data_IF_642775283504
#
_entry.id   IF_642775283504
#
_cell.length_a   1.000
_cell.length_b   1.000
_cell.length_c   1.000
_cell.angle_alpha   90.00
_cell.angle_beta   90.00
_cell.angle_gamma   90.00
#
_symmetry.space_group_name_H-M   'P 1'
#
loop_
_entity.id
_entity.type
_entity.pdbx_description
1 polymer ?
#
# COMPACT_ATOMS: atom_id res chain seq x y z
N UNK A 1 25.46 -14.93 10.43
CA UNK A 1 24.20 -16.36 10.67
C UNK A 1 23.22 -15.56 10.94
N UNK A 2 22.22 -15.04 10.92
CA UNK A 2 21.19 -14.80 11.36
C UNK A 2 20.02 -15.96 11.41
N UNK A 3 19.78 -16.96 12.27
CA UNK A 3 18.47 -17.44 12.34
C UNK A 3 17.59 -16.50 13.43
N UNK A 4 16.19 -16.57 12.03
CA UNK A 4 15.07 -16.42 12.40
C UNK A 4 14.16 -15.83 11.36
N UNK A 5 14.45 -16.13 10.10
CA UNK A 5 12.94 -16.08 9.15
C UNK A 5 12.27 -17.05 9.38
N UNK A 6 11.16 -16.69 10.32
CA UNK A 6 9.86 -17.70 9.85
C UNK A 6 9.30 -18.02 8.44
N UNK A 7 9.48 -19.24 8.48
CA UNK A 7 8.94 -19.54 6.70
C UNK A 7 7.68 -19.22 6.56
N UNK A 8 7.35 -19.50 5.23
CA UNK A 8 6.31 -19.09 4.75
C UNK A 8 4.70 -19.89 5.36
N UNK A 9 3.51 -19.68 5.61
CA UNK A 9 2.41 -20.66 6.38
C UNK A 9 1.83 -20.86 5.23
N UNK A 10 1.74 -22.56 5.31
CA UNK A 10 0.90 -23.44 4.09
C UNK A 10 0.43 -24.53 5.10
N UNK A 11 -0.78 -25.13 4.43
CA UNK A 11 -1.50 -26.41 4.80
C UNK A 11 -0.58 -27.02 3.72
N UNK A 12 -0.24 -28.49 4.24
CA UNK A 12 -0.31 -29.43 3.55
C UNK A 12 -1.13 -30.50 3.54
N UNK A 13 -0.88 -30.93 1.97
CA UNK A 13 -2.30 -32.21 1.58
C UNK A 13 -1.50 -33.40 1.13
N UNK A 14 -2.75 -34.76 1.07
CA UNK A 14 -2.20 -35.66 0.28
C UNK A 14 -3.26 -36.02 -0.09
N UNK A 15 -2.91 -36.80 -1.20
CA UNK A 15 -4.07 -37.42 -2.32
C UNK A 15 -4.40 -38.91 -1.44
N UNK A 16 -5.77 -39.54 -1.27
CA UNK A 16 -5.83 -40.58 -1.28
C UNK A 16 -6.63 -41.38 -2.01
N UNK A 17 -6.53 -42.82 -1.98
CA UNK A 17 -7.18 -43.55 -2.88
C UNK A 17 -8.53 -43.43 -3.07
N UNK A 18 -9.08 -42.67 -2.60
CA UNK A 18 -10.51 -42.10 -2.98
C UNK A 18 -10.36 -40.78 -4.18
N UNK A 19 -9.21 -40.18 -4.39
CA UNK A 19 -8.97 -39.24 -5.13
C UNK A 19 -9.25 -37.55 -4.65
N UNK A 20 -9.39 -37.60 -2.93
CA UNK A 20 -9.76 -36.97 -1.94
C UNK A 20 -8.44 -36.00 -1.38
N UNK A 21 -8.19 -34.95 -1.43
CA UNK A 21 -7.11 -34.39 -1.03
C UNK A 21 -7.28 -34.17 0.97
N UNK A 22 -6.46 -35.24 2.00
CA UNK A 22 -6.55 -35.50 3.14
C UNK A 22 -5.45 -34.02 3.58
N UNK A 23 -5.99 -33.15 4.88
CA UNK A 23 -5.64 -32.45 5.30
C UNK A 23 -4.48 -33.54 6.37
N UNK A 24 -2.74 -32.99 6.18
CA UNK A 24 -1.58 -33.02 6.72
C UNK A 24 -1.62 -32.47 7.63
N UNK A 25 -1.50 -30.84 8.00
CA UNK A 25 -1.51 -30.16 8.94
C UNK A 25 -0.84 -28.59 8.40
N UNK A 26 -0.96 -27.78 9.13
CA UNK A 26 -0.53 -26.43 9.08
C UNK A 26 1.01 -26.40 9.76
N UNK A 27 1.63 -25.46 8.67
CA UNK A 27 3.06 -25.33 9.29
C UNK A 27 3.34 -24.21 8.51
N UNK A 28 4.92 -24.20 8.90
CA UNK A 28 5.89 -22.86 7.74
C UNK A 28 6.98 -23.30 6.81
N UNK A 29 6.66 -23.56 5.88
CA UNK A 29 7.64 -23.73 4.96
C UNK A 29 8.88 -22.97 4.56
N UNK A 30 10.24 -23.97 4.51
CA UNK A 30 11.09 -22.72 4.39
C UNK A 30 11.88 -24.15 3.20
N UNK A 31 12.64 -23.24 2.34
CA UNK A 31 13.70 -24.08 1.27
C UNK A 31 15.18 -23.88 1.93
N UNK A 32 15.50 -25.20 2.17
CA UNK A 32 17.15 -24.68 3.17
C UNK A 32 17.70 -25.94 2.54
N UNK A 33 19.08 -25.82 2.62
CA UNK A 33 20.25 -27.08 2.02
C UNK A 33 19.83 -28.31 3.50
N UNK A 34 19.84 -29.34 3.43
CA UNK A 34 19.84 -30.26 4.24
C UNK A 34 21.22 -31.05 3.89
N UNK A 35 22.10 -31.49 4.58
CA UNK A 35 23.36 -32.52 4.61
C UNK A 35 23.05 -33.57 3.81
N UNK A 36 22.01 -34.23 4.07
CA UNK A 36 21.79 -35.68 4.04
C UNK A 36 21.16 -35.20 2.48
N UNK A 37 20.24 -34.52 2.12
CA UNK A 37 19.58 -34.21 0.85
C UNK A 37 19.94 -33.62 -0.18
N UNK A 38 20.37 -32.75 -0.01
CA UNK A 38 20.67 -30.87 -0.83
C UNK A 38 19.57 -30.07 -0.45
N UNK A 39 19.40 -29.33 -1.78
CA UNK A 39 18.52 -28.33 -1.81
C UNK A 39 16.71 -29.26 -1.18
N UNK A 40 15.74 -28.92 0.18
CA UNK A 40 14.92 -29.61 0.67
C UNK A 40 13.86 -28.66 1.29
N UNK A 41 12.59 -28.84 0.67
CA UNK A 41 11.45 -28.11 1.37
C UNK A 41 10.95 -28.97 2.83
N UNK A 42 11.06 -27.96 3.41
CA UNK A 42 11.16 -28.40 4.94
C UNK A 42 10.10 -27.55 5.88
N UNK A 43 8.69 -28.39 6.04
CA UNK A 43 7.93 -27.40 6.87
C UNK A 43 7.44 -28.12 8.43
N UNK A 44 7.51 -27.35 9.09
CA UNK A 44 7.68 -27.31 10.48
C UNK A 44 5.93 -26.91 11.11
N UNK A 45 5.29 -27.89 11.49
CA UNK A 45 4.24 -27.67 12.25
C UNK A 45 4.07 -26.66 13.00
N UNK A 46 3.09 -25.42 13.34
CA UNK A 46 2.90 -24.19 14.21
C UNK A 46 3.15 -24.70 15.40
N UNK A 47 2.21 -25.24 15.79
CA UNK A 47 2.27 -25.52 16.99
C UNK A 47 2.64 -26.39 18.03
N UNK A 48 3.48 -27.09 17.18
CA UNK A 48 4.76 -27.83 18.74
C UNK A 48 6.19 -28.18 17.45
N UNK A 49 6.01 -27.68 16.75
CA UNK A 49 7.50 -27.23 15.61
C UNK A 49 7.90 -28.52 15.06
N UNK A 50 7.02 -29.59 15.38
CA UNK A 50 7.61 -31.19 14.63
C UNK A 50 7.77 -30.74 13.44
N UNK A 51 8.33 -31.76 12.10
CA UNK A 51 8.36 -31.78 11.18
C UNK A 51 7.19 -32.25 10.24
N UNK A 52 6.42 -31.53 9.53
CA UNK A 52 5.31 -32.39 8.50
C UNK A 52 5.65 -32.70 7.02
N UNK A 53 6.71 -32.06 6.85
CA UNK A 53 7.45 -32.32 5.44
C UNK A 53 8.88 -31.84 5.28
N UNK A 54 9.87 -32.98 5.20
CA UNK A 54 11.35 -33.13 5.09
C UNK A 54 11.46 -33.79 3.82
N UNK A 55 11.38 -32.94 2.29
CA UNK A 55 11.64 -33.90 0.82
C UNK A 55 12.31 -33.19 -0.03
N UNK A 56 13.37 -33.65 -0.80
CA UNK A 56 14.16 -33.50 -1.27
C UNK A 56 13.70 -32.75 -2.56
N UNK A 57 14.21 -31.38 -2.97
CA UNK A 57 13.48 -31.34 -4.19
C UNK A 57 14.18 -31.99 -5.22
N UNK A 58 13.01 -32.33 -5.90
CA UNK A 58 13.30 -33.32 -7.02
C UNK A 58 13.60 -32.82 -8.16
N UNK A 59 14.59 -33.64 -8.62
CA UNK A 59 15.35 -32.22 -10.21
C UNK A 59 14.36 -32.60 -11.16
N UNK A 60 13.79 -33.76 -11.32
CA UNK A 60 12.84 -33.91 -12.49
C UNK A 60 11.43 -32.86 -12.51
N UNK A 61 11.01 -32.64 -13.92
CA UNK A 61 10.13 -31.85 -13.97
C UNK A 61 8.37 -32.36 -13.32
N UNK A 62 8.70 -32.28 -11.70
CA UNK A 62 7.17 -33.20 -11.23
C UNK A 62 6.43 -31.69 -10.97
N UNK A 63 7.02 -31.08 -10.37
CA UNK A 63 6.13 -29.96 -9.56
C UNK A 63 5.29 -28.89 -10.70
N UNK A 64 4.12 -28.29 -10.04
CA UNK A 64 3.21 -27.86 -11.26
C UNK A 64 2.37 -26.58 -9.92
N UNK A 65 2.37 -25.48 -10.41
CA UNK A 65 2.02 -24.32 -9.97
C UNK A 65 0.22 -24.03 -10.15
N UNK A 66 -0.39 -24.00 -9.62
CA UNK A 66 -1.97 -24.35 -10.06
C UNK A 66 -2.40 -22.73 -9.05
N UNK A 67 -2.58 -21.82 -10.18
CA UNK A 67 -3.74 -20.26 -9.62
C UNK A 67 -1.89 -19.81 -8.69
N UNK A 68 -2.03 -18.77 -8.14
CA UNK A 68 -1.35 -18.13 -7.48
C UNK A 68 -1.14 -18.50 -6.41
N UNK A 69 -1.67 -19.50 -5.50
CA UNK A 69 -1.67 -20.15 -4.20
C UNK A 69 -1.11 -21.79 -4.00
N UNK A 70 -1.32 -22.22 -5.18
CA UNK A 70 -0.62 -23.87 -5.03
C UNK A 70 0.45 -24.55 -5.49
N UNK A 71 1.19 -25.44 -4.89
CA UNK A 71 2.28 -26.34 -5.67
C UNK A 71 1.68 -27.39 -5.36
N UNK A 72 1.70 -28.60 -6.84
CA UNK A 72 1.21 -29.81 -6.76
C UNK A 72 2.76 -30.78 -6.96
N UNK A 73 2.98 -31.73 -6.86
CA UNK A 73 3.60 -32.73 -7.40
C UNK A 73 3.35 -34.23 -7.09
N UNK A 74 4.04 -35.28 -7.31
CA UNK A 74 4.29 -36.29 -6.88
C UNK A 74 5.52 -37.10 -5.99
N UNK A 75 5.37 -37.30 -4.84
CA UNK A 75 6.68 -37.58 -3.91
C UNK A 75 6.90 -38.95 -4.18
N UNK A 76 7.78 -39.39 -4.45
CA UNK A 76 8.53 -40.78 -4.92
C UNK A 76 9.07 -41.20 -3.21
N UNK A 77 7.72 -42.81 -3.07
CA UNK A 77 7.83 -43.16 -2.30
C UNK A 77 8.86 -44.66 -2.67
N UNK A 78 10.07 -45.40 -2.05
CA UNK A 78 10.94 -46.57 -1.70
C UNK A 78 10.42 -47.91 -2.23
N UNK A 79 8.88 -47.77 -2.07
CA UNK A 79 8.48 -48.64 -2.65
C UNK A 79 7.50 -48.93 -4.30
N UNK A 80 8.00 -47.83 -4.73
CA UNK A 80 8.00 -47.06 -6.47
C UNK A 80 6.46 -46.79 -6.61
N UNK A 81 5.53 -46.46 -6.10
CA UNK A 81 4.32 -45.98 -5.76
C UNK A 81 4.10 -44.41 -5.56
N UNK A 82 4.68 -43.19 -6.43
CA UNK A 82 4.81 -41.48 -5.47
C UNK A 82 2.89 -41.88 -4.80
N UNK A 83 3.22 -40.69 -4.20
CA UNK A 83 1.99 -39.96 -3.36
C UNK A 83 2.00 -38.24 -4.36
N UNK A 84 0.52 -38.08 -3.96
CA UNK A 84 0.34 -36.83 -5.12
C UNK A 84 0.60 -36.02 -3.39
N UNK A 85 1.48 -34.75 -3.46
CA UNK A 85 1.34 -33.67 -2.50
C UNK A 85 0.74 -32.09 -2.70
N UNK A 86 0.42 -31.47 -2.20
CA UNK A 86 -0.15 -30.82 -2.12
C UNK A 86 0.11 -29.29 -1.10
N UNK A 87 0.72 -28.41 -1.59
CA UNK A 87 0.66 -26.68 -0.66
C UNK A 87 0.17 -25.77 -1.20
N UNK A 88 -0.57 -25.69 0.16
CA UNK A 88 -1.58 -24.29 -0.02
C UNK A 88 -0.85 -23.08 1.00
N UNK A 89 -0.59 -22.08 -0.15
CA UNK A 89 -0.28 -21.20 0.50
C UNK A 89 -1.31 -20.25 0.96
N UNK A 90 -0.91 -19.43 2.59
CA UNK A 90 -1.79 -18.43 2.73
C UNK A 90 -1.72 -16.98 2.10
N UNK A 91 -0.31 -16.77 1.39
CA UNK A 91 -0.07 -15.57 0.94
C UNK A 91 0.18 -16.09 -0.55
N UNK A 92 0.08 -15.32 -1.76
CA UNK A 92 0.82 -15.37 -3.13
C UNK A 92 2.38 -15.38 -3.17
N UNK A 93 3.04 -14.15 -2.40
CA UNK A 93 4.27 -13.97 -2.30
C UNK A 93 5.27 -15.08 -1.72
N UNK A 94 4.52 -15.70 -0.82
CA UNK A 94 5.45 -17.17 -0.03
C UNK A 94 5.10 -18.22 -0.87
N UNK A 95 4.09 -18.56 -1.88
CA UNK A 95 3.87 -19.34 -2.96
C UNK A 95 4.83 -19.29 -4.17
N UNK A 96 4.94 -18.20 -4.81
CA UNK A 96 5.74 -17.34 -5.87
C UNK A 96 7.51 -17.83 -5.04
N UNK A 97 7.87 -17.25 -3.94
CA UNK A 97 9.14 -17.18 -3.57
C UNK A 97 9.80 -18.95 -3.02
N UNK A 98 8.40 -19.50 -2.83
CA UNK A 98 9.38 -20.89 -2.81
C UNK A 98 8.89 -22.56 -4.34
N UNK A 99 8.21 -21.49 -5.42
CA UNK A 99 8.30 -21.35 -6.54
C UNK A 99 9.49 -21.49 -7.24
N UNK A 100 9.68 -20.33 -7.27
CA UNK A 100 10.82 -19.98 -7.79
C UNK A 100 12.58 -20.79 -7.35
N UNK A 101 12.26 -20.90 -6.55
CA UNK A 101 13.45 -21.56 -5.21
C UNK A 101 13.07 -23.38 -5.50
N UNK A 102 12.07 -23.69 -6.60
CA UNK A 102 12.08 -25.23 -7.14
C UNK A 102 12.74 -25.02 -8.31
N UNK A 103 12.09 -24.02 -9.02
CA UNK A 103 12.61 -23.62 -10.32
C UNK A 103 14.18 -23.83 -10.61
N UNK A 104 15.02 -22.56 -9.72
CA UNK A 104 16.56 -22.99 -9.36
C UNK A 104 16.80 -24.29 -9.13
N UNK A 105 16.34 -25.03 -8.03
CA UNK A 105 17.15 -26.34 -8.09
C UNK A 105 16.87 -27.20 -9.22
N UNK A 106 15.84 -27.04 -9.89
CA UNK A 106 15.79 -27.74 -11.18
C UNK A 106 16.12 -27.34 -12.80
N UNK A 107 16.93 -26.37 -12.62
CA UNK A 107 17.44 -25.36 -13.72
C UNK A 107 16.73 -25.20 -14.84
N UNK A 108 15.28 -25.52 -14.52
CA UNK A 108 13.98 -24.55 -15.05
C UNK A 108 13.95 -22.97 -14.89
N UNK A 109 15.23 -22.19 -14.25
CA UNK A 109 15.22 -21.36 -14.16
C UNK A 109 15.62 -20.34 -15.00
N UNK A 110 16.39 -21.49 -16.25
CA UNK A 110 17.10 -21.23 -17.42
C UNK A 110 16.29 -21.30 -18.62
N UNK A 111 15.07 -22.18 -18.28
CA UNK A 111 13.97 -22.05 -19.35
C UNK A 111 12.60 -21.09 -19.17
N UNK A 112 12.64 -20.75 -18.07
CA UNK A 112 11.30 -19.95 -17.53
C UNK A 112 11.83 -18.26 -17.10
N UNK A 113 13.34 -18.28 -17.07
CA UNK A 113 13.87 -17.29 -17.74
C UNK A 113 13.46 -16.67 -18.79
N UNK A 114 12.86 -15.65 -19.09
CA UNK A 114 12.61 -15.02 -20.56
C UNK A 114 13.81 -14.76 -20.72
N UNK A 115 14.92 -15.66 -21.93
CA UNK A 115 15.78 -15.42 -22.41
C UNK A 115 17.09 -13.84 -22.34
N UNK A 116 17.21 -13.78 -20.97
CA UNK A 116 18.11 -12.73 -20.56
C UNK A 116 18.85 -12.01 -22.09
N UNK A 117 19.59 -13.24 -22.84
CA UNK A 117 19.91 -12.67 -23.85
C UNK A 117 19.35 -11.98 -24.74
N UNK A 118 17.60 -12.37 -24.97
CA UNK A 118 16.48 -12.11 -26.10
C UNK A 118 16.02 -10.35 -25.62
N UNK A 119 16.00 -10.20 -24.31
CA UNK A 119 15.31 -9.24 -23.76
C UNK A 119 16.59 -8.22 -23.04
N UNK A 120 17.55 -7.59 -24.09
CA UNK A 120 18.51 -6.58 -23.38
C UNK A 120 18.28 -5.22 -23.45
N UNK A 121 18.38 -4.35 -22.53
CA UNK A 121 18.46 -2.71 -22.55
C UNK A 121 20.03 -2.73 -23.73
N UNK A 122 19.98 -2.04 -24.40
CA UNK A 122 21.35 -1.37 -24.97
C UNK A 122 22.10 -0.62 -23.89
N UNK A 123 23.64 -0.34 -23.69
CA UNK A 123 24.24 0.38 -23.05
C UNK A 123 23.83 1.43 -23.15
N UNK A 124 23.41 2.03 -21.90
CA UNK A 124 22.99 3.60 -21.55
C UNK A 124 23.84 4.88 -22.34
N UNK A 125 23.69 5.30 -23.39
CA UNK A 125 24.77 6.32 -23.94
C UNK A 125 23.94 6.91 -25.30
N UNK A 126 24.21 8.17 -25.22
CA UNK A 126 23.85 9.09 -25.99
C UNK A 126 23.24 8.67 -27.72
N UNK A 127 23.83 7.94 -28.16
CA UNK A 127 24.29 7.26 -29.24
C UNK A 127 22.78 5.87 -29.69
N UNK A 128 22.43 5.47 -28.41
CA UNK A 128 22.14 4.05 -28.01
C UNK A 128 20.29 4.69 -27.37
N UNK A 129 19.77 6.04 -27.10
CA UNK A 129 18.77 6.43 -26.51
C UNK A 129 17.63 5.82 -27.40
N UNK A 130 17.64 6.49 -28.76
CA UNK A 130 16.43 5.90 -29.60
C UNK A 130 16.42 4.15 -29.21
N UNK A 131 17.11 2.99 -29.62
CA UNK A 131 17.09 2.13 -29.76
C UNK A 131 16.57 1.78 -28.39
N UNK A 132 17.22 2.63 -26.65
CA UNK A 132 16.29 2.11 -25.55
C UNK A 132 14.97 2.35 -25.66
N UNK A 133 14.47 3.62 -25.77
CA UNK A 133 13.36 3.88 -25.66
C UNK A 133 12.33 2.95 -26.61
N UNK A 134 12.90 2.61 -27.93
CA UNK A 134 11.90 1.63 -28.82
C UNK A 134 12.08 0.13 -28.18
N UNK A 135 12.94 -0.25 -27.39
CA UNK A 135 13.08 -1.53 -26.82
C UNK A 135 11.88 -1.49 -25.64
N UNK A 136 11.98 -0.62 -24.72
CA UNK A 136 11.06 -0.08 -23.98
C UNK A 136 9.14 -0.11 -24.31
N UNK A 137 8.99 0.61 -25.33
CA UNK A 137 7.95 1.38 -25.81
C UNK A 137 7.45 -0.25 -26.78
N UNK A 138 8.42 -1.25 -27.17
CA UNK A 138 8.27 -2.16 -27.47
C UNK A 138 7.72 -3.64 -26.84
N UNK A 139 7.63 -3.13 -25.27
CA UNK A 139 7.56 -4.27 -24.29
C UNK A 139 5.71 -4.62 -24.06
N UNK A 140 5.24 -5.62 -25.01
CA UNK A 140 3.91 -5.93 -24.73
C UNK A 140 3.71 -7.00 -24.12
N UNK A 141 4.68 -7.84 -23.64
CA UNK A 141 4.51 -9.35 -23.05
C UNK A 141 4.57 -8.82 -21.55
N UNK A 142 4.11 -9.51 -20.38
CA UNK A 142 4.33 -9.70 -19.18
C UNK A 142 5.74 -9.97 -19.00
N UNK A 143 5.87 -11.16 -19.25
CA UNK A 143 7.21 -11.49 -19.31
C UNK A 143 8.60 -10.44 -19.49
N UNK A 144 8.24 -9.70 -20.69
CA UNK A 144 9.32 -8.30 -21.42
C UNK A 144 8.97 -7.63 -20.09
N UNK A 145 8.08 -7.27 -19.72
CA UNK A 145 7.82 -6.28 -18.86
C UNK A 145 8.43 -6.52 -17.88
N UNK A 146 9.07 -7.67 -17.07
CA UNK A 146 9.47 -8.00 -15.90
C UNK A 146 10.44 -7.59 -15.95
N UNK A 147 11.46 -8.27 -17.30
CA UNK A 147 12.64 -7.86 -17.57
C UNK A 147 13.07 -6.69 -17.90
N UNK A 148 12.58 -6.12 -18.30
CA UNK A 148 12.99 -4.36 -17.96
C UNK A 148 12.91 -3.79 -16.85
N UNK A 149 12.07 -3.85 -15.76
CA UNK A 149 11.90 -4.07 -14.91
C UNK A 149 12.96 -4.09 -13.60
N UNK A 150 13.27 -5.70 -13.56
CA UNK A 150 14.37 -6.30 -13.25
C UNK A 150 16.02 -5.57 -13.57
N UNK A 151 16.03 -4.80 -15.14
CA UNK A 151 16.65 -4.34 -15.36
C UNK A 151 17.46 -2.77 -14.85
N UNK A 152 16.15 -2.18 -15.09
CA UNK A 152 16.13 -0.95 -14.69
C UNK A 152 16.13 -0.83 -12.84
N UNK A 153 15.48 -1.96 -12.10
CA UNK A 153 16.11 -2.04 -10.60
C UNK A 153 17.18 -2.64 -10.48
N UNK A 154 18.28 -2.89 -10.97
CA UNK A 154 19.47 -3.68 -10.40
C UNK A 154 19.95 -2.72 -10.30
N UNK A 155 21.07 -3.41 -9.49
CA UNK A 155 22.16 -2.34 -9.02
C UNK A 155 22.02 -1.13 -7.81
N UNK A 156 20.42 -0.88 -7.36
CA UNK A 156 20.21 0.11 -6.53
C UNK A 156 19.62 1.10 -7.57
N UNK A 157 19.05 0.97 -8.87
CA UNK A 157 18.97 1.94 -10.04
C UNK A 157 19.79 2.60 -10.99
N UNK A 158 21.28 1.41 -10.89
CA UNK A 158 22.32 2.21 -11.71
C UNK A 158 22.10 2.77 -13.20
N UNK A 159 20.77 1.97 -13.76
CA UNK A 159 20.58 2.04 -15.23
C UNK A 159 19.78 3.64 -15.34
N UNK A 160 19.00 3.64 -14.11
CA UNK A 160 18.11 5.23 -14.55
C UNK A 160 18.89 6.31 -13.99
N UNK A 161 20.01 6.01 -13.35
CA UNK A 161 20.67 6.69 -13.19
C UNK A 161 21.73 7.73 -14.57
N UNK A 162 22.24 6.56 -15.06
CA UNK A 162 22.51 6.92 -16.02
C UNK A 162 21.95 7.47 -16.84
N UNK A 163 20.68 6.87 -17.24
CA UNK A 163 19.43 7.71 -18.26
C UNK A 163 19.68 9.43 -17.63
N UNK A 164 19.50 9.07 -16.20
CA UNK A 164 19.42 10.92 -15.91
C UNK A 164 21.01 11.56 -15.79
N UNK A 165 21.84 10.68 -15.59
CA UNK A 165 23.34 11.72 -15.99
C UNK A 165 23.13 12.16 -17.89
N UNK A 166 23.08 11.20 -18.62
CA UNK A 166 22.80 11.16 -19.98
C UNK A 166 21.99 12.78 -20.09
N UNK A 167 20.80 13.09 -19.20
CA UNK A 167 19.73 14.04 -19.67
C UNK A 167 20.32 15.23 -18.91
N UNK A 168 21.12 15.16 -17.86
CA UNK A 168 21.82 16.20 -17.42
C UNK A 168 22.39 16.70 -18.10
N UNK A 169 23.83 15.88 -19.24
CA UNK A 169 24.71 16.40 -20.35
C UNK A 169 24.14 16.96 -21.20
N UNK A 170 22.61 16.06 -21.82
CA UNK A 170 21.97 17.06 -22.79
C UNK A 170 21.01 18.15 -22.58
N UNK A 171 21.04 18.50 -21.03
CA UNK A 171 20.15 19.57 -20.65
C UNK A 171 21.69 21.02 -20.79
N UNK A 172 22.68 20.20 -20.60
CA UNK A 172 23.91 21.32 -20.43
C UNK A 172 24.48 21.65 -21.82
N UNK A 173 24.35 21.08 -22.85
CA UNK A 173 24.31 20.57 -24.08
C UNK A 173 23.54 21.66 -25.65
N UNK A 174 22.11 22.07 -24.34
CA UNK A 174 20.97 22.53 -25.23
C UNK A 174 20.73 21.11 -26.28
N UNK A 175 20.97 20.41 -26.01
CA UNK A 175 20.56 19.02 -26.83
C UNK A 175 18.74 18.20 -27.00
N UNK A 176 17.69 19.68 -26.97
CA UNK A 176 16.50 19.41 -27.07
C UNK A 176 16.23 18.05 -27.94
N UNK A 177 16.53 17.40 -29.23
CA UNK A 177 16.19 16.47 -29.83
C UNK A 177 16.32 14.88 -28.90
N UNK A 178 17.43 14.80 -28.28
CA UNK A 178 17.53 13.52 -27.57
C UNK A 178 16.96 13.83 -25.91
N UNK A 179 16.91 15.41 -25.52
CA UNK A 179 15.97 15.74 -24.44
C UNK A 179 14.34 15.05 -24.62
N UNK A 180 14.27 15.20 -25.78
CA UNK A 180 12.58 14.81 -25.91
C UNK A 180 12.77 13.38 -26.09
N UNK A 181 13.69 12.74 -26.48
CA UNK A 181 14.34 10.58 -26.83
C UNK A 181 13.80 10.61 -25.35
N UNK A 182 14.83 11.65 -24.32
CA UNK A 182 14.28 10.68 -22.74
C UNK A 182 13.11 11.09 -22.72
N UNK A 183 11.72 11.96 -22.68
CA UNK A 183 11.34 12.46 -22.35
C UNK A 183 10.24 10.86 -22.66
N UNK A 184 10.22 10.18 -23.98
CA UNK A 184 9.67 9.23 -24.46
C UNK A 184 9.66 7.90 -23.90
N UNK A 185 11.84 7.94 -23.76
CA UNK A 185 12.02 7.00 -22.10
C UNK A 185 11.36 6.68 -21.27
N UNK A 186 11.26 7.62 -20.65
CA UNK A 186 11.22 7.99 -19.05
C UNK A 186 9.07 7.17 -18.83
N UNK A 187 8.51 7.89 -20.58
CA UNK A 187 6.96 7.55 -20.76
C UNK A 187 7.01 6.25 -20.33
N UNK A 188 7.84 5.29 -21.57
CA UNK A 188 8.06 4.01 -21.49
C UNK A 188 8.43 2.96 -20.43
N UNK A 189 9.17 3.78 -19.89
CA UNK A 189 9.26 3.12 -18.28
C UNK A 189 7.77 3.09 -17.08
N UNK A 190 7.54 4.16 -16.98
CA UNK A 190 6.63 4.23 -16.36
C UNK A 190 4.94 3.76 -16.77
N UNK A 191 4.89 3.23 -18.27
CA UNK A 191 4.03 2.79 -18.67
C UNK A 191 4.49 0.70 -18.63
N UNK A 192 5.65 0.83 -18.35
CA UNK A 192 5.76 -0.63 -17.23
C UNK A 192 4.88 -1.25 -15.95
N UNK A 193 4.43 0.38 -15.61
CA UNK A 193 3.36 0.38 -14.50
C UNK A 193 3.73 -0.93 -13.22
N UNK A 194 5.02 -1.13 -12.62
CA UNK A 194 5.43 -1.55 -11.75
C UNK A 194 5.83 -1.22 -10.65
N UNK A 195 4.96 -1.85 -9.76
CA UNK A 195 5.10 -1.12 -8.06
C UNK A 195 5.85 -0.64 -7.59
N UNK A 196 6.89 -1.38 -7.53
CA UNK A 196 8.51 -1.53 -7.25
C UNK A 196 9.26 -0.45 -7.70
N UNK A 197 9.05 -0.27 -8.97
CA UNK A 197 10.27 0.67 -9.89
C UNK A 197 9.36 1.93 -9.51
N UNK A 198 7.97 1.84 -9.15
CA UNK A 198 7.31 3.39 -8.85
C UNK A 198 7.93 3.85 -7.72
N UNK A 199 8.09 3.11 -7.06
CA UNK A 199 8.33 3.71 -5.26
C UNK A 199 9.89 3.91 -5.51
N UNK A 200 10.42 3.14 -6.33
CA UNK A 200 12.19 3.80 -6.61
C UNK A 200 12.33 5.03 -7.14
N UNK A 201 11.18 5.46 -8.02
CA UNK A 201 11.35 6.59 -8.97
C UNK A 201 10.97 7.68 -8.01
N UNK A 202 9.79 7.25 -7.23
CA UNK A 202 9.07 8.14 -6.26
C UNK A 202 10.33 8.70 -4.96
N UNK A 203 11.52 7.92 -5.01
CA UNK A 203 12.34 8.23 -3.81
C UNK A 203 13.42 9.58 -3.83
N UNK A 204 14.09 9.61 -2.60
CA UNK A 204 14.76 11.35 -2.64
C UNK A 204 15.83 11.54 -3.73
N UNK A 205 16.15 10.35 -4.21
CA UNK A 205 17.02 9.75 -5.26
C UNK A 205 17.21 10.63 -6.64
N UNK A 206 15.92 10.44 -6.80
CA UNK A 206 15.24 10.05 -8.24
C UNK A 206 14.10 11.08 -8.72
N UNK A 207 13.10 11.12 -7.49
CA UNK A 207 12.11 11.90 -8.37
C UNK A 207 12.21 13.46 -8.70
N UNK A 208 13.40 14.09 -8.02
CA UNK A 208 13.48 15.43 -8.47
C UNK A 208 13.62 15.84 -10.07
N UNK A 209 15.01 14.42 -10.25
CA UNK A 209 15.67 14.93 -11.70
C UNK A 209 14.40 14.29 -12.67
N UNK A 210 13.60 13.39 -12.32
CA UNK A 210 12.97 12.76 -13.15
C UNK A 210 11.80 13.71 -13.51
N UNK A 211 11.33 14.53 -12.37
CA UNK A 211 9.90 15.72 -12.73
C UNK A 211 11.19 16.46 -13.69
N UNK A 212 12.25 16.69 -13.68
CA UNK A 212 13.27 17.70 -14.82
C UNK A 212 13.23 17.47 -15.81
N UNK A 213 13.29 16.14 -16.37
CA UNK A 213 12.53 15.37 -17.81
C UNK A 213 11.63 15.40 -18.57
N UNK A 214 10.46 15.63 -17.87
CA UNK A 214 9.12 15.96 -17.90
C UNK A 214 9.03 17.43 -18.41
N UNK A 215 9.81 18.36 -17.86
CA UNK A 215 9.81 19.64 -18.11
C UNK A 215 9.82 20.11 -19.44
N UNK A 216 10.85 18.83 -20.20
CA UNK A 216 10.43 19.03 -21.41
C UNK A 216 9.88 18.06 -22.63
N UNK A 217 8.86 17.69 -22.30
CA UNK A 217 7.63 17.07 -23.01
C UNK A 217 7.01 18.03 -24.24
N UNK A 218 7.10 17.29 -25.16
CA UNK A 218 7.27 18.02 -26.20
C UNK A 218 5.70 18.22 -26.54
N UNK A 219 4.34 17.24 -25.37
CA UNK A 219 3.16 17.83 -25.45
C UNK A 219 2.95 19.25 -24.53
N UNK A 220 3.53 19.64 -23.86
CA UNK A 220 3.67 20.75 -22.65
C UNK A 220 3.93 22.26 -23.95
N UNK A 221 2.60 23.18 -23.55
CA UNK A 221 2.88 24.54 -24.72
C UNK A 221 3.88 25.32 -24.34
N UNK A 222 4.93 25.33 -22.95
CA UNK A 222 5.89 25.41 -22.62
C UNK A 222 6.53 24.82 -21.87
N UNK A 223 7.84 25.08 -21.73
CA UNK A 223 8.72 24.54 -20.83
C UNK A 223 8.11 24.20 -19.38
N UNK A 224 8.38 23.21 -18.70
CA UNK A 224 7.66 23.04 -17.48
C UNK A 224 8.71 23.68 -15.93
N UNK A 225 7.96 23.52 -15.11
CA UNK A 225 8.83 24.61 -13.84
C UNK A 225 8.63 23.56 -12.53
N UNK A 226 8.80 21.92 -12.82
CA UNK A 226 8.82 21.07 -12.09
C UNK A 226 9.72 21.05 -11.56
N UNK A 227 10.68 21.33 -11.47
CA UNK A 227 12.23 21.05 -10.31
C UNK A 227 12.00 22.27 -9.21
N UNK A 228 12.00 23.87 -9.97
CA UNK A 228 11.69 24.61 -8.89
C UNK A 228 10.42 24.95 -8.38
N UNK A 229 9.50 23.86 -9.09
CA UNK A 229 7.58 24.10 -7.99
C UNK A 229 8.30 23.01 -6.60
N UNK A 230 9.05 22.21 -7.01
CA UNK A 230 9.51 20.95 -6.23
C UNK A 230 10.49 21.67 -4.82
N UNK A 231 11.18 21.84 -5.41
CA UNK A 231 12.40 22.57 -4.61
C UNK A 231 12.18 23.42 -3.74
N UNK A 232 11.63 24.89 -4.45
CA UNK A 232 11.50 26.66 -3.70
C UNK A 232 10.15 26.59 -3.23
N UNK A 233 9.17 25.63 -3.83
CA UNK A 233 7.62 25.90 -3.63
C UNK A 233 7.08 25.15 -2.75
N UNK A 234 7.19 23.51 -3.14
CA UNK A 234 7.37 23.20 -1.86
C UNK A 234 7.53 22.72 -0.60
N UNK A 235 6.89 23.47 0.72
CA UNK A 235 6.82 23.80 2.23
C UNK A 235 6.52 22.24 2.62
N UNK A 236 7.50 21.59 3.29
CA UNK A 236 6.94 20.39 4.27
C UNK A 236 6.33 20.92 5.68
N UNK A 237 5.32 21.42 5.89
CA UNK A 237 4.82 22.05 6.83
C UNK A 237 4.18 20.69 7.76
N UNK A 238 5.03 21.04 9.34
CA UNK A 238 5.08 19.97 10.05
C UNK A 238 4.43 21.02 11.42
N UNK A 239 3.52 20.39 11.65
CA UNK A 239 2.75 21.15 12.98
C UNK A 239 3.14 21.18 13.97
N UNK A 240 3.79 19.57 14.21
CA UNK A 240 4.95 19.23 15.55
C UNK A 240 5.89 18.79 14.52
N UNK A 241 7.17 18.52 14.96
CA UNK A 241 8.37 18.00 14.47
C UNK A 241 8.07 16.06 14.32
N UNK A 242 8.13 15.90 13.14
CA UNK A 242 8.13 14.22 13.29
C UNK A 242 9.29 13.85 12.97
N UNK A 243 9.75 13.14 13.85
CA UNK A 243 11.07 12.17 14.44
C UNK A 243 11.66 11.09 14.08
N UNK A 244 10.41 10.50 13.12
CA UNK A 244 10.59 9.45 12.50
C UNK A 244 11.17 9.77 10.92
N UNK A 245 11.97 9.43 10.49
CA UNK A 245 12.74 9.66 9.09
C UNK A 245 11.67 9.10 8.24
N UNK A 246 11.47 7.33 8.89
CA UNK A 246 11.15 7.01 7.77
C UNK A 246 9.18 7.00 6.77
N UNK A 247 8.79 7.48 8.55
CA UNK A 247 7.57 8.38 8.21
C UNK A 247 7.43 9.28 7.52
N UNK A 248 8.61 10.41 8.03
CA UNK A 248 8.40 11.54 6.68
C UNK A 248 8.89 10.98 5.69
N UNK A 249 9.82 10.43 5.07
CA UNK A 249 9.74 9.71 3.79
C UNK A 249 8.44 9.38 3.08
N UNK A 250 7.62 8.48 3.90
CA UNK A 250 6.43 8.19 3.27
C UNK A 250 5.43 9.23 3.02
N UNK A 251 5.26 10.30 4.14
CA UNK A 251 4.89 11.37 3.88
C UNK A 251 5.14 12.25 2.48
N UNK A 252 6.21 12.02 1.84
CA UNK A 252 6.79 12.97 1.15
C UNK A 252 6.33 11.76 -0.11
N UNK A 253 6.84 10.61 -0.26
CA UNK A 253 6.86 10.11 -1.33
C UNK A 253 4.49 10.07 -1.80
N UNK A 254 4.01 9.68 -0.50
CA UNK A 254 2.60 9.96 -0.52
C UNK A 254 2.34 11.54 -1.40
N UNK A 255 2.85 12.72 -1.25
CA UNK A 255 2.74 14.10 -2.28
C UNK A 255 3.29 13.35 -3.59
N UNK A 256 4.32 12.62 -3.89
CA UNK A 256 4.90 12.78 -5.00
C UNK A 256 3.69 11.86 -5.61
N UNK A 257 3.16 10.87 -5.35
CA UNK A 257 2.26 10.11 -5.97
C UNK A 257 1.39 10.68 -6.66
N UNK A 258 0.47 11.89 -5.50
CA UNK A 258 -0.07 12.91 -5.72
C UNK A 258 0.42 14.10 -7.14
N UNK A 259 1.56 14.37 -7.22
CA UNK A 259 2.35 15.20 -8.13
C UNK A 259 2.55 14.41 -9.64
N UNK A 260 2.60 13.31 -9.42
CA UNK A 260 2.98 11.87 -10.28
C UNK A 260 1.87 11.85 -10.84
N UNK A 261 0.64 11.97 -10.60
CA UNK A 261 -0.89 11.15 -11.11
C UNK A 261 -1.42 13.00 -11.46
N UNK A 262 -1.23 13.77 -11.05
CA UNK A 262 -1.98 15.17 -11.26
C UNK A 262 -1.25 15.88 -12.30
N UNK A 263 -0.05 15.80 -12.22
CA UNK A 263 0.93 16.76 -13.10
C UNK A 263 1.55 16.02 -13.76
N UNK A 264 2.59 15.11 -13.89
CA UNK A 264 3.49 14.59 -14.59
C UNK A 264 2.77 13.63 -15.59
N UNK A 265 2.53 12.97 -15.24
CA UNK A 265 1.36 12.06 -16.02
C UNK A 265 -0.05 11.77 -16.49
N UNK A 266 -0.68 13.04 -15.94
CA UNK A 266 -2.08 13.07 -16.50
C UNK A 266 -2.15 12.83 -18.01
N UNK A 267 -1.97 13.09 -19.00
CA UNK A 267 -1.91 12.63 -20.16
C UNK A 267 -2.09 11.19 -20.19
N UNK A 268 -1.41 10.68 -19.50
CA UNK A 268 -0.75 9.04 -19.94
C UNK A 268 -1.50 8.35 -18.90
N UNK A 269 -2.64 8.65 -17.96
CA UNK A 269 -3.28 7.91 -16.59
C UNK A 269 -4.70 7.01 -17.87
N UNK A 270 -4.32 5.83 -17.42
CA UNK A 270 -5.63 5.13 -17.53
C UNK A 270 -5.96 4.64 -16.59
N UNK A 271 -7.30 3.58 -16.28
CA UNK A 271 -7.39 2.98 -15.50
C UNK A 271 -6.66 2.17 -14.34
N UNK A 272 -5.68 1.03 -14.98
CA UNK A 272 -4.57 0.38 -14.36
C UNK A 272 -3.54 0.76 -13.52
N UNK A 273 -2.56 1.98 -14.46
CA UNK A 273 -2.14 2.87 -13.98
C UNK A 273 -2.38 3.81 -12.44
N UNK A 274 -4.26 4.25 -12.64
CA UNK A 274 -4.86 4.84 -11.90
C UNK A 274 -4.88 4.07 -10.38
N UNK A 275 -4.84 2.54 -10.68
CA UNK A 275 -5.39 1.57 -10.15
C UNK A 275 -3.96 1.60 -8.79
N UNK A 276 -2.79 1.21 -9.52
CA UNK A 276 -1.30 1.30 -9.29
C UNK A 276 -0.91 2.21 -8.42
N UNK A 277 -0.96 3.34 -8.84
CA UNK A 277 -0.92 4.81 -7.66
C UNK A 277 -1.88 4.65 -6.73
N UNK A 278 -2.88 3.95 -6.73
CA UNK A 278 -3.91 4.56 -5.79
C UNK A 278 -3.82 3.53 -4.58
N UNK A 279 -3.26 2.20 -5.25
CA UNK A 279 -2.32 1.12 -4.08
C UNK A 279 -1.46 1.38 -3.44
N UNK A 280 -0.20 2.06 -4.09
CA UNK A 280 1.02 2.88 -3.34
C UNK A 280 0.46 3.64 -2.38
N UNK A 281 -0.77 4.84 -2.60
CA UNK A 281 -1.00 5.84 -1.84
C UNK A 281 -1.77 4.83 -0.63
N UNK A 282 -2.74 4.12 -0.71
CA UNK A 282 -3.53 3.39 0.08
C UNK A 282 -1.95 2.29 0.78
N UNK A 283 -1.56 1.64 0.77
CA UNK A 283 0.14 1.26 1.62
C UNK A 283 0.35 2.39 2.36
N UNK A 284 0.96 4.00 1.49
CA UNK A 284 1.54 4.91 2.47
C UNK A 284 0.87 5.29 3.42
N UNK A 285 -0.69 5.46 3.28
CA UNK A 285 -1.53 6.21 4.17
C UNK A 285 -1.65 5.05 5.39
N UNK A 286 -1.86 3.62 4.97
CA UNK A 286 -1.59 2.56 6.23
C UNK A 286 -0.45 2.53 6.95
N UNK A 287 0.58 3.11 6.29
CA UNK A 287 1.93 2.80 7.18
C UNK A 287 2.15 4.38 7.91
N UNK A 288 1.69 5.36 7.25
CA UNK A 288 1.83 6.85 8.63
C UNK A 288 0.96 7.05 9.24
N UNK A 289 -0.34 6.33 9.51
CA UNK A 289 -1.39 6.32 10.56
C UNK A 289 -0.99 5.26 11.29
N UNK A 290 -0.21 3.91 11.26
CA UNK A 290 0.10 2.93 11.71
C UNK A 290 1.16 3.51 12.58
N UNK A 291 2.10 4.26 12.19
CA UNK A 291 2.93 4.94 12.70
C UNK A 291 2.93 6.04 13.90
N UNK A 292 1.61 7.13 13.17
CA UNK A 292 1.24 8.01 14.43
C UNK A 292 0.41 7.50 15.33
N UNK A 293 -0.01 6.22 14.96
CA UNK A 293 -0.74 5.38 15.89
C UNK A 293 0.54 4.86 17.04
N UNK A 294 1.18 4.13 16.68
CA UNK A 294 2.45 3.67 17.65
C UNK A 294 3.31 4.54 18.11
N UNK A 295 3.32 6.09 17.47
CA UNK A 295 3.89 7.30 18.59
C UNK A 295 2.66 7.92 19.41
N UNK A 296 2.27 7.06 20.39
CA UNK A 296 0.94 7.24 21.49
C UNK A 296 1.10 8.63 21.83
N UNK A 297 2.32 9.52 21.75
CA UNK A 297 1.77 10.94 22.46
C UNK A 297 1.87 11.63 21.44
N UNK A 298 2.28 11.65 19.78
CA UNK A 298 1.91 12.64 18.99
C UNK A 298 0.80 13.50 18.72
N UNK A 299 -0.23 12.62 18.52
CA UNK A 299 -2.04 12.87 18.04
C UNK A 299 -2.04 13.18 19.89
N UNK A 300 -1.84 13.15 21.11
CA UNK A 300 -1.85 13.66 22.11
C UNK A 300 -1.57 15.18 22.17
N UNK A 301 0.13 15.36 22.30
CA UNK A 301 0.35 16.66 22.09
C UNK A 301 -0.40 17.61 21.28
N UNK A 302 -0.38 17.24 20.07
CA UNK A 302 -0.99 17.95 18.88
C UNK A 302 -2.37 18.17 19.64
N UNK A 303 -2.90 17.62 19.56
CA UNK A 303 -4.71 18.55 20.53
C UNK A 303 -4.13 19.05 21.55
N UNK A 304 -3.29 18.80 22.38
CA UNK A 304 -3.53 19.14 23.60
C UNK A 304 -2.84 20.67 23.33
N UNK A 305 -1.91 20.81 21.89
CA UNK A 305 -1.43 22.27 22.12
C UNK A 305 -2.78 23.01 21.12
N UNK A 306 -3.75 22.53 20.58
CA UNK A 306 -4.82 23.12 19.83
C UNK A 306 -5.73 23.99 20.88
N UNK A 307 -5.80 22.96 22.22
CA UNK A 307 -6.59 23.84 23.19
C UNK A 307 -5.90 24.21 24.27
N UNK A 308 -4.30 24.62 24.45
CA UNK A 308 -3.29 25.27 25.09
C UNK A 308 -4.22 26.66 24.59
N UNK A 309 -3.79 27.41 26.12
CA UNK A 309 -4.09 29.07 26.07
C UNK A 309 -2.87 30.03 25.55
N UNK A 310 -3.35 30.38 24.80
CA UNK A 310 -2.01 31.21 24.04
C UNK A 310 -1.26 30.24 22.28
N UNK A 311 -2.21 29.59 21.83
CA UNK A 311 -1.94 28.92 20.78
C UNK A 311 -2.39 30.08 19.74
N UNK A 312 -1.63 30.17 18.75
CA UNK A 312 -1.96 31.07 17.44
C UNK A 312 -3.17 30.74 16.67
N UNK A 313 -4.02 31.69 15.93
CA UNK A 313 -5.42 31.12 15.24
C UNK A 313 -4.32 30.28 13.46
N UNK A 314 -3.54 30.59 13.35
CA UNK A 314 -2.99 29.77 12.35
C UNK A 314 -1.88 28.46 12.72
N UNK A 315 -1.66 28.27 13.58
CA UNK A 315 -1.39 27.38 14.12
C UNK A 315 -2.95 26.05 14.40
N UNK A 316 -3.70 26.44 15.06
CA UNK A 316 -4.91 25.90 15.25
C UNK A 316 -5.50 25.47 14.10
N UNK A 317 -5.75 26.51 13.13
CA UNK A 317 -5.89 26.26 11.43
C UNK A 317 -4.97 24.90 10.72
N UNK A 318 -3.52 25.06 11.23
CA UNK A 318 -3.12 23.84 10.91
C UNK A 318 -3.16 22.49 11.30
N UNK A 319 -3.21 22.76 12.60
CA UNK A 319 -3.91 21.21 13.18
C UNK A 319 -4.69 20.72 12.89
N UNK A 320 -6.01 21.74 12.46
CA UNK A 320 -7.25 20.77 11.82
C UNK A 320 -6.91 21.38 10.57
N UNK A 321 -6.11 21.59 9.39
CA UNK A 321 -6.13 20.94 8.20
C UNK A 321 -5.49 19.58 8.45
N UNK A 322 -3.97 19.47 9.25
CA UNK A 322 -3.96 18.12 9.65
C UNK A 322 -4.83 16.99 9.96
N UNK A 323 -5.49 17.23 10.62
CA UNK A 323 -6.80 16.03 11.16
C UNK A 323 -7.22 15.84 9.87
N UNK A 324 -7.74 17.35 9.56
CA UNK A 324 -8.49 16.30 8.08
C UNK A 324 -7.97 15.76 6.69
N UNK A 325 -6.97 15.71 6.70
CA UNK A 325 -5.78 15.38 5.70
C UNK A 325 -5.49 13.61 6.21
N UNK A 326 -5.55 13.66 7.88
CA UNK A 326 -5.61 12.18 8.47
C UNK A 326 -6.60 12.23 8.37
N UNK A 327 -7.97 12.45 8.96
CA UNK A 327 -9.13 11.66 8.47
C UNK A 327 -9.73 11.27 6.91
N UNK A 328 -9.26 12.04 6.22
CA UNK A 328 -9.16 11.80 4.54
C UNK A 328 -8.50 10.21 4.47
N UNK A 329 -7.27 9.96 4.90
CA UNK A 329 -6.35 8.67 5.20
C UNK A 329 -7.02 8.51 5.59
N UNK A 330 -7.74 8.17 6.67
CA UNK A 330 -7.95 6.72 7.66
C UNK A 330 -9.46 5.98 6.44
N UNK A 331 -9.81 6.70 5.92
CA UNK A 331 -11.23 6.29 5.15
C UNK A 331 -11.01 4.93 3.92
N UNK A 332 -9.00 4.75 3.62
CA UNK A 332 -8.41 4.01 2.80
C UNK A 332 -7.63 2.97 4.04
N UNK A 333 -7.66 3.13 4.95
CA UNK A 333 -8.13 2.07 5.61
C UNK A 333 -8.75 0.15 5.76
N UNK A 334 -8.09 -0.48 6.17
CA UNK A 334 -8.89 -1.65 6.75
C UNK A 334 -10.03 -1.36 8.04
N UNK A 335 -11.41 -1.82 8.02
CA UNK A 335 -12.03 -1.61 8.95
C UNK A 335 -11.93 -1.64 9.89
N UNK A 336 -10.69 -3.19 10.70
CA UNK A 336 -10.88 -2.89 11.49
C UNK A 336 -9.56 -1.87 12.19
N UNK A 337 -8.61 -1.73 11.54
CA UNK A 337 -7.38 -0.72 11.60
C UNK A 337 -8.24 0.25 11.70
N UNK A 338 -9.19 1.11 10.80
CA UNK A 338 -9.76 1.94 10.75
C UNK A 338 -10.41 2.33 12.46
N UNK A 339 -11.45 1.06 12.68
CA UNK A 339 -11.84 1.21 14.01
C UNK A 339 -11.19 1.54 15.10
N UNK A 340 -9.71 0.72 15.37
CA UNK A 340 -9.20 1.18 16.41
C UNK A 340 -8.48 2.48 16.15
N UNK A 341 -7.84 2.60 15.22
CA UNK A 341 -7.77 4.54 14.88
C UNK A 341 -8.82 5.49 15.46
N UNK A 342 -9.97 5.53 14.91
CA UNK A 342 -10.97 6.25 15.94
C UNK A 342 -11.44 6.43 17.10
N UNK A 343 -11.09 4.92 18.08
CA UNK A 343 -11.37 4.57 19.37
C UNK A 343 -10.39 5.07 19.87
N UNK A 344 -9.18 5.09 19.45
CA UNK A 344 -7.70 5.91 20.35
C UNK A 344 -8.44 7.13 20.04
N UNK A 345 -8.65 7.97 18.70
CA UNK A 345 -8.81 9.57 18.61
C UNK A 345 -9.68 9.65 19.61
N UNK A 346 -10.70 9.14 20.18
CA UNK A 346 -11.29 9.54 20.93
C UNK A 346 -11.39 9.11 22.36
N UNK A 347 -10.86 8.25 22.35
CA UNK A 347 -10.47 7.68 24.30
C UNK A 347 -9.17 8.07 24.68
N UNK A 348 -7.73 8.24 24.08
CA UNK A 348 -6.75 8.96 24.27
C UNK A 348 -6.61 10.44 24.27
N UNK A 349 -7.32 10.52 22.87
CA UNK A 349 -7.26 12.17 22.40
C UNK A 349 -8.11 12.93 22.66
N UNK A 350 -7.85 14.29 23.03
CA UNK A 350 -8.98 15.57 23.14
C UNK A 350 -9.75 15.70 21.81
N UNK A 351 -9.95 14.51 21.22
CA UNK A 351 -10.48 14.55 19.51
C UNK A 351 -11.57 15.46 19.06
N UNK A 352 -12.92 15.41 20.52
CA UNK A 352 -13.97 15.85 20.39
C UNK A 352 -13.77 17.41 20.94
N UNK A 353 -13.12 17.60 21.96
CA UNK A 353 -13.09 18.63 22.79
C UNK A 353 -12.59 19.92 21.63
N UNK A 354 -11.41 19.67 20.86
CA UNK A 354 -11.13 20.06 19.21
C UNK A 354 -12.32 20.84 18.26
N UNK A 355 -13.45 20.28 18.48
CA UNK A 355 -14.82 20.41 17.57
C UNK A 355 -15.14 21.32 18.64
N UNK A 356 -15.92 20.97 19.76
CA UNK A 356 -16.27 21.70 20.49
C UNK A 356 -15.81 22.96 20.71
N UNK A 357 -14.20 23.15 20.87
CA UNK A 357 -13.51 24.35 21.24
C UNK A 357 -14.20 24.85 19.78
N UNK A 358 -14.26 24.82 18.12
CA UNK A 358 -14.10 25.57 17.54
C UNK A 358 -15.83 26.12 16.79
N UNK A 359 -16.52 25.27 17.08
CA UNK A 359 -17.95 25.70 16.91
C UNK A 359 -18.69 26.03 18.15
N UNK A 360 -17.88 26.38 19.22
CA UNK A 360 -18.58 27.18 20.43
C UNK A 360 -17.62 28.57 20.44
N UNK A 361 -16.28 28.50 19.86
CA UNK A 361 -16.06 30.12 19.01
C UNK A 361 -16.45 30.92 18.19
N UNK A 362 -17.39 32.09 18.68
CA UNK A 362 -18.07 32.93 17.72
C UNK A 362 -17.09 33.30 16.37
N UNK A 363 -15.94 33.67 16.70
CA UNK A 363 -15.27 34.48 15.90
C UNK A 363 -14.35 33.50 15.21
N UNK A 364 -14.86 32.31 15.49
CA UNK A 364 -13.59 31.07 14.56
C UNK A 364 -14.06 31.35 13.05
N UNK A 365 -13.26 30.92 12.25
CA UNK A 365 -13.21 31.35 10.80
C UNK A 365 -14.27 30.22 10.29
N UNK A 366 -14.82 30.60 8.86
CA UNK A 366 -15.59 29.78 8.10
C UNK A 366 -14.47 28.76 7.63
N UNK A 367 -13.72 28.76 7.08
CA UNK A 367 -12.35 27.26 6.60
C UNK A 367 -12.53 26.41 8.28
N UNK A 368 -12.33 26.83 9.35
CA UNK A 368 -12.34 26.57 10.41
C UNK A 368 -13.58 25.88 10.61
N UNK A 369 -14.54 26.11 10.56
CA UNK A 369 -15.81 25.35 10.79
C UNK A 369 -15.72 24.56 9.77
N UNK A 370 -15.87 24.75 8.65
CA UNK A 370 -15.74 23.63 7.07
C UNK A 370 -15.23 22.66 7.67
N UNK A 371 -13.80 22.47 8.14
CA UNK A 371 -12.92 21.58 8.52
C UNK A 371 -13.71 20.85 9.74
N UNK A 372 -14.18 21.14 10.90
CA UNK A 372 -14.45 20.67 11.56
C UNK A 372 -15.75 19.73 11.41
N UNK A 373 -16.48 20.55 10.35
CA UNK A 373 -18.05 19.34 10.03
C UNK A 373 -17.75 18.57 8.94
N UNK A 374 -16.56 18.73 7.86
CA UNK A 374 -16.03 17.82 7.15
C UNK A 374 -15.78 16.22 8.01
N UNK A 375 -14.52 16.66 9.33
CA UNK A 375 -14.12 16.07 9.82
C UNK A 375 -15.31 15.14 10.89
N UNK A 376 -15.67 15.47 11.25
CA UNK A 376 -17.30 15.27 12.45
C UNK A 376 -18.06 14.18 11.69
N UNK A 377 -18.58 14.85 10.51
CA UNK A 377 -19.45 13.79 9.46
C UNK A 377 -18.59 12.23 8.96
N UNK A 378 -17.39 12.75 8.78
CA UNK A 378 -16.66 11.66 8.29
C UNK A 378 -16.66 10.15 9.91
N UNK A 379 -16.57 10.85 11.00
CA UNK A 379 -16.62 10.03 12.07
C UNK A 379 -17.89 9.89 12.21
N UNK A 380 -18.85 10.47 12.12
CA UNK A 380 -20.53 9.43 12.39
C UNK A 380 -20.64 9.04 11.32
N UNK A 381 -20.24 9.21 9.57
CA UNK A 381 -20.52 7.71 9.04
C UNK A 381 -19.70 6.66 9.10
N UNK A 382 -18.39 7.06 9.83
CA UNK A 382 -17.22 5.72 10.63
C UNK A 382 -18.41 4.51 11.98
N UNK A 383 -18.79 5.57 12.73
CA UNK A 383 -19.50 4.75 14.06
C UNK A 383 -20.04 6.45 14.71
N UNK A 384 -21.29 6.55 14.76
CA UNK A 384 -21.92 7.50 15.45
C UNK A 384 -21.86 7.10 17.16
N UNK A 385 -21.81 6.54 17.68
CA UNK A 385 -21.21 5.76 19.20
C UNK A 385 -19.99 6.35 19.60
N UNK A 386 -19.03 6.94 19.06
CA UNK A 386 -17.91 7.82 19.76
C UNK A 386 -18.43 9.14 19.91
N UNK A 387 -19.39 9.78 19.39
CA UNK A 387 -19.74 10.97 19.38
C UNK A 387 -20.82 10.93 20.76
N UNK A 388 -21.28 9.74 20.63
CA UNK A 388 -22.69 9.86 21.84
C UNK A 388 -21.78 9.49 22.89
N UNK A 389 -21.09 8.44 22.93
CA UNK A 389 -20.40 8.45 24.04
C UNK A 389 -19.56 9.50 24.97
N UNK A 390 -18.92 10.36 23.86
CA UNK A 390 -18.49 11.61 24.56
C UNK A 390 -19.34 11.78 25.24
N UNK A 391 -20.27 12.92 24.48
CA UNK A 391 -21.66 13.49 25.10
C UNK A 391 -22.22 12.96 26.48
N UNK A 392 -22.37 11.87 26.36
CA UNK A 392 -22.88 11.31 27.65
C UNK A 392 -21.44 11.72 28.48
N UNK A 393 -20.60 11.18 28.67
CA UNK A 393 -19.54 10.89 29.51
C UNK A 393 -19.16 12.85 29.89
N UNK A 394 -19.60 13.99 28.97
CA UNK A 394 -19.52 15.36 29.47
C UNK A 394 -20.88 15.90 30.19
N UNK A 395 -21.89 14.47 30.55
CA UNK A 395 -22.98 14.72 31.13
C UNK A 395 -24.05 15.35 30.29
N UNK A 396 -24.07 15.79 28.86
CA UNK A 396 -25.02 15.47 27.78
C UNK A 396 -26.24 14.76 27.67
N UNK A 397 -27.08 14.93 28.79
CA UNK A 397 -28.26 14.23 28.91
C UNK A 397 -29.29 14.31 27.20
N UNK A 398 -29.26 13.78 26.51
CA UNK A 398 -30.29 13.99 25.64
C UNK A 398 -32.07 13.82 26.44
N UNK A 399 -32.64 14.72 26.92
CA UNK A 399 -33.80 14.45 27.65
C UNK A 399 -34.95 13.32 26.38
N UNK A 400 -35.08 12.25 27.76
CA UNK A 400 -35.90 11.43 26.95
C UNK A 400 -37.10 11.85 26.83
N UNK A 401 -37.82 11.25 25.68
CA UNK A 401 -38.78 12.14 25.63
C UNK A 401 -39.82 11.35 26.40
N UNK A 402 -40.33 12.23 27.69
CA UNK A 402 -41.17 12.20 28.52
C UNK A 402 -42.33 11.20 28.58
N UNK A 403 -43.06 10.90 27.41
CA UNK A 403 -44.60 10.92 27.38
C UNK A 403 -44.70 9.51 26.44
N UNK A 404 -43.92 8.18 26.80
CA UNK A 404 -44.93 7.01 26.31
C UNK A 404 -45.18 5.90 27.60
N UNK A 405 -46.13 6.31 28.28
CA UNK A 405 -46.93 5.57 29.16
C UNK A 405 -48.35 6.53 30.46
N UNK A 406 -49.50 6.79 29.59
CA UNK A 406 -50.35 6.71 30.89
C UNK A 406 -51.63 7.54 29.76
N UNK A 407 -51.82 7.05 28.62
CA UNK A 407 -52.91 7.07 27.93
C UNK A 407 -53.45 5.90 27.81
N UNK A 408 -53.70 4.34 28.52
CA UNK A 408 -54.12 3.22 27.96
C UNK A 408 -55.02 2.71 29.55
N UNK A 409 -55.65 3.50 30.08
CA UNK A 409 -56.30 2.97 31.08
C UNK A 409 -57.38 3.60 31.23
N UNK A 410 -58.56 4.55 30.97
CA UNK A 410 -59.98 5.20 31.34
C UNK A 410 -60.78 5.63 30.23
N UNK A 411 -62.00 4.77 30.52
CA UNK A 411 -62.84 5.09 28.80
C UNK A 411 -63.13 4.15 28.58
N UNK A 412 -63.74 2.55 29.07
CA UNK A 412 -64.81 2.03 28.20
C UNK A 412 -65.55 1.25 29.72
N UNK A 413 -67.04 2.36 30.07
CA UNK A 413 -67.45 1.16 30.46
C UNK A 413 -69.01 2.05 29.86
N UNK A 414 -70.12 1.40 29.44
CA UNK A 414 -71.50 2.21 29.40
C UNK A 414 -71.62 2.31 27.75
N UNK A 415 -72.40 1.25 26.61
CA UNK A 415 -73.50 1.05 26.51
C UNK A 415 -73.67 -0.20 25.97
N UNK A 416 -74.36 -1.17 26.43
CA UNK A 416 -74.78 -2.58 25.33
C UNK A 416 -76.51 -1.89 25.55
N UNK A 417 -77.22 -1.35 24.47
CA UNK A 417 -78.46 -1.99 24.43
C UNK A 417 -79.04 -1.28 22.67
N UNK A 418 -79.26 -2.31 21.95
CA UNK A 418 -80.36 -3.29 21.49
C UNK A 418 -81.24 -3.32 20.77
N UNK A 419 -81.36 -4.35 19.52
CA UNK A 419 -82.00 -4.30 18.37
C UNK A 419 -81.44 -5.35 17.91
N UNK A 420 -81.44 -6.29 17.33
CA UNK A 420 -82.87 -6.99 16.87
C UNK A 420 -83.84 -6.48 15.98
N UNK A 421 -83.94 -7.10 14.46
CA UNK A 421 -84.28 -8.66 14.14
C UNK A 421 -83.36 -8.96 13.13
#
# INVERSE_FOLDING_TARGET
MNSNQQGWRVKLYQLNDQGQWDDRGTGHISCTFVEELGNALVILNEENQQELLKSKIIDEDVYQRQGDNIITWTEPEENGSGVDLALSFQENAGCLEIWNKVCDVQGKYSEFRPDESKYSLPECKMDSLSEIGEALAGASQQQQKEVYVNLLLAKDGEYLNKLLQIFDDCEDLDDLENLHVLVNIFKAIFSLNDPTLLEVILSDQFFVRVAGVFEYDPELKHKGDHRTFLQEKVQFKQVLPIEDPELGAKIRQNFRISFLRDVLLRPMMDDAYASTLSSLAFFNNSEILQALHQDSDYLKRLYALFLAKGTSRQTRADILAFTREMVGMSKTLQPSVRDQFYRYLQSECLFFDVFVTVLADEEATIPARLCCMEVLVASLFHDPSLLRNYILQKGGHPPLPTNFGSASQAGRKDEAKGGGV
#
